data_IF_510179507002
#
_entry.id   IF_510179507002
#
_cell.length_a   1.000
_cell.length_b   1.000
_cell.length_c   1.000
_cell.angle_alpha   90.00
_cell.angle_beta   90.00
_cell.angle_gamma   90.00
#
_symmetry.space_group_name_H-M   'P 1'
#
loop_
_entity.id
_entity.type
_entity.pdbx_description
1 polymer ?
#
# COMPACT_ATOMS: atom_id res chain seq x y z
N UNK A 1 -12.80 -13.69 -15.81
CA UNK A 1 -12.71 -13.99 -14.81
C UNK A 1 -12.63 -13.08 -13.61
N UNK A 2 -13.59 -12.10 -13.41
CA UNK A 2 -13.01 -11.45 -12.06
C UNK A 2 -13.38 -11.85 -10.98
N UNK A 3 -12.07 -11.74 -10.58
CA UNK A 3 -11.78 -12.24 -9.14
C UNK A 3 -12.38 -11.38 -8.21
N UNK A 4 -12.36 -11.69 -7.07
CA UNK A 4 -12.88 -11.25 -5.63
C UNK A 4 -12.37 -10.11 -5.63
N UNK A 5 -13.01 -9.16 -4.85
CA UNK A 5 -12.51 -7.58 -4.71
C UNK A 5 -11.23 -8.07 -3.67
N UNK A 6 -11.01 -8.58 -2.48
CA UNK A 6 -9.74 -8.54 -2.11
C UNK A 6 -8.83 -9.23 -3.05
N UNK A 7 -8.48 -10.25 -4.27
CA UNK A 7 -8.29 -10.87 -5.15
C UNK A 7 -7.32 -9.46 -6.29
N UNK A 8 -8.31 -8.84 -6.69
CA UNK A 8 -7.91 -7.64 -7.23
C UNK A 8 -7.47 -6.60 -6.79
N UNK A 9 -7.71 -6.36 -5.61
CA UNK A 9 -7.06 -5.16 -4.37
C UNK A 9 -5.39 -5.84 -4.10
N UNK A 10 -5.74 -7.12 -3.37
CA UNK A 10 -4.12 -7.55 -3.72
C UNK A 10 -3.07 -7.71 -5.16
N UNK A 11 -3.70 -8.29 -6.17
CA UNK A 11 -3.80 -7.78 -7.29
C UNK A 11 -3.07 -6.09 -7.34
N UNK A 12 -3.68 -5.26 -7.65
CA UNK A 12 -3.48 -4.10 -7.64
C UNK A 12 -2.18 -3.86 -6.53
N UNK A 13 -1.74 -3.91 -5.18
CA UNK A 13 -1.21 -3.22 -4.31
C UNK A 13 0.04 -4.56 -4.12
N UNK A 14 0.32 -5.49 -4.57
CA UNK A 14 1.24 -6.69 -4.56
C UNK A 14 2.42 -6.40 -5.02
N UNK A 15 3.28 -5.96 -4.51
CA UNK A 15 4.56 -5.50 -5.48
C UNK A 15 4.88 -3.79 -5.62
N UNK A 16 4.05 -3.07 -4.74
CA UNK A 16 4.25 -1.65 -5.06
C UNK A 16 4.79 -1.13 -3.67
N UNK A 17 5.62 -0.46 -3.88
CA UNK A 17 6.18 0.37 -2.59
C UNK A 17 5.26 1.18 -1.70
N UNK A 18 5.58 0.95 -0.31
CA UNK A 18 4.99 1.55 0.43
C UNK A 18 3.57 0.76 1.25
N UNK A 19 3.41 -0.38 0.55
CA UNK A 19 2.14 -1.06 0.96
C UNK A 19 2.47 -2.69 1.40
N UNK A 20 1.69 -3.05 2.78
CA UNK A 20 1.74 -3.81 3.20
C UNK A 20 0.58 -4.89 3.76
N UNK A 21 0.12 -5.72 3.54
CA UNK A 21 -0.35 -6.51 4.39
C UNK A 21 -0.38 -6.46 6.17
N UNK A 22 -1.22 -6.07 7.09
CA UNK A 22 -0.91 -6.15 8.34
C UNK A 22 -2.50 -6.98 9.24
N UNK A 23 -1.75 -7.54 10.35
CA UNK A 23 -2.78 -7.70 10.76
C UNK A 23 -3.53 -6.94 11.86
N UNK A 24 -4.44 -7.21 12.01
CA UNK A 24 -5.33 -6.11 13.02
C UNK A 24 -5.41 -7.05 14.61
N UNK A 25 -5.26 -5.76 15.27
CA UNK A 25 -4.81 -6.45 16.61
C UNK A 25 -6.14 -7.20 17.32
N UNK A 26 -7.42 -6.83 16.35
CA UNK A 26 -8.56 -7.97 17.11
C UNK A 26 -8.61 -9.01 16.58
N UNK A 27 -8.23 -10.42 17.22
CA UNK A 27 -8.43 -11.91 17.11
C UNK A 27 -9.37 -11.96 16.10
N UNK A 28 -9.59 -12.61 14.99
CA UNK A 28 -10.28 -13.03 13.91
C UNK A 28 -10.78 -12.02 12.55
N UNK A 29 -10.45 -10.42 13.01
CA UNK A 29 -10.43 -9.46 12.10
C UNK A 29 -10.00 -9.57 10.75
N UNK A 30 -10.51 -9.44 9.64
CA UNK A 30 -9.80 -9.91 8.48
C UNK A 30 -8.26 -8.60 8.37
N UNK A 31 -7.13 -8.39 7.79
CA UNK A 31 -5.91 -8.03 7.64
C UNK A 31 -6.12 -6.92 6.86
N UNK A 32 -5.58 -5.90 7.01
CA UNK A 32 -5.85 -4.43 6.44
C UNK A 32 -4.48 -4.32 5.36
N UNK A 33 -5.04 -3.41 4.28
CA UNK A 33 -3.46 -3.41 3.55
C UNK A 33 -3.14 -2.10 3.28
N UNK A 34 -2.23 -1.78 4.70
CA UNK A 34 -1.60 -0.59 4.56
C UNK A 34 -0.72 0.26 4.38
N UNK A 35 -0.86 1.28 3.36
CA UNK A 35 0.55 2.10 3.12
C UNK A 35 1.68 2.77 4.05
N UNK A 36 2.46 2.53 4.09
CA UNK A 36 3.69 3.41 4.69
C UNK A 36 4.52 4.61 3.93
N UNK A 37 4.66 5.57 4.75
CA UNK A 37 5.60 6.62 4.20
C UNK A 37 6.45 6.58 5.65
N UNK A 38 7.83 6.83 5.26
CA UNK A 38 8.51 6.81 6.67
C UNK A 38 8.39 6.52 8.18
N UNK A 39 7.83 4.93 7.57
CA UNK A 39 7.65 4.19 8.90
C UNK A 39 6.21 4.65 9.36
N UNK A 40 5.21 5.27 9.12
CA UNK A 40 3.94 5.52 9.58
C UNK A 40 3.13 4.86 8.48
N UNK A 41 2.05 4.75 9.15
CA UNK A 41 0.79 4.55 8.31
C UNK A 41 0.40 5.72 7.54
N UNK A 42 0.02 5.72 6.66
CA UNK A 42 -0.94 7.02 5.96
C UNK A 42 -2.04 6.92 5.13
N UNK A 43 -2.59 5.66 4.84
CA UNK A 43 -3.11 4.80 4.19
C UNK A 43 -4.08 3.38 5.24
N UNK A 44 -5.02 2.80 5.17
CA UNK A 44 -5.74 1.17 5.80
C UNK A 44 -6.45 1.18 4.89
N UNK A 45 -6.77 0.16 3.99
CA UNK A 45 -7.25 -0.25 3.04
C UNK A 45 -7.97 -1.60 3.72
N UNK A 46 -9.49 -1.76 3.80
CA UNK A 46 -10.15 -3.00 4.15
C UNK A 46 -11.34 -3.52 3.49
N UNK A 47 -10.79 -5.02 3.34
CA UNK A 47 -12.52 -4.89 2.44
C UNK A 47 -13.50 -5.47 3.13
N UNK A 48 -14.66 -5.12 3.33
CA UNK A 48 -15.59 -4.73 3.99
C UNK A 48 -16.89 -5.86 3.09
N UNK A 49 -17.90 -6.15 3.58
CA UNK A 49 -18.79 -6.61 3.25
C UNK A 49 -19.98 -5.47 2.14
N UNK A 50 -19.42 -4.67 1.72
CA UNK A 50 -20.22 -3.15 0.79
C UNK A 50 -19.41 -2.90 -0.23
N UNK A 51 -17.92 -3.28 0.15
CA UNK A 51 -16.84 -2.73 -0.90
C UNK A 51 -15.69 -2.48 -0.17
N UNK A 52 -14.46 -1.43 -0.56
CA UNK A 52 -13.46 -1.16 -0.29
C UNK A 52 -14.02 0.04 0.69
N UNK A 53 -12.98 -0.05 1.96
CA UNK A 53 -13.08 1.09 3.34
C UNK A 53 -11.44 1.90 2.88
N UNK A 54 -11.38 2.80 3.05
CA UNK A 54 -10.25 3.21 2.69
C UNK A 54 -10.13 4.48 3.97
N UNK A 55 -9.24 4.23 5.16
CA UNK A 55 -9.17 5.23 6.20
C UNK A 55 -7.53 6.02 5.92
N UNK A 56 -7.81 7.71 5.94
CA UNK A 56 -6.80 8.24 5.93
C UNK A 56 -6.39 8.67 7.08
N UNK A 57 -5.02 8.13 7.53
CA UNK A 57 -4.76 8.85 8.71
C UNK A 57 -4.44 10.16 8.86
N UNK A 58 -3.64 10.68 7.99
CA UNK A 58 -3.61 12.00 8.06
C UNK A 58 -4.62 13.08 8.04
N UNK A 59 -6.04 13.06 7.89
CA UNK A 59 -7.41 13.21 7.91
C UNK A 59 -8.40 12.88 8.71
N UNK A 60 -7.86 11.40 9.55
CA UNK A 60 -9.04 10.82 10.49
C UNK A 60 -10.00 10.88 9.58
N UNK A 61 -10.04 10.13 8.40
CA UNK A 61 -11.34 10.24 7.35
C UNK A 61 -11.58 8.98 6.78
N UNK A 62 -12.65 8.12 7.21
CA UNK A 62 -12.96 7.25 6.00
C UNK A 62 -13.87 7.40 5.34
N UNK A 63 -13.38 6.65 3.61
CA UNK A 63 -13.49 6.52 2.36
C UNK A 63 -14.43 5.06 1.83
N UNK A 64 -15.17 5.44 1.63
CA UNK A 64 -16.19 4.22 1.17
C UNK A 64 -15.74 4.67 -0.37
N UNK A 65 -15.29 2.83 -0.75
CA UNK A 65 -15.33 3.26 -2.11
C UNK A 65 -15.49 1.45 -2.97
N UNK A 66 -16.90 2.26 -3.89
CA UNK A 66 -17.73 0.56 -4.67
C UNK A 66 -16.78 -0.31 -5.13
N UNK A 67 -15.51 -0.20 -5.47
CA UNK A 67 -14.57 -0.84 -6.38
C UNK A 67 -13.16 -0.55 -6.34
N UNK A 68 -12.08 -1.43 -6.79
CA UNK A 68 -10.72 -0.96 -6.92
C UNK A 68 -10.12 -0.20 -8.08
N UNK A 69 -11.27 0.18 -8.59
CA UNK A 69 -11.03 1.04 -10.04
C UNK A 69 -11.19 1.99 -8.79
N UNK A 70 -12.29 2.53 -8.41
CA UNK A 70 -12.52 3.54 -7.92
C UNK A 70 -11.47 3.97 -6.87
N UNK A 71 -11.06 2.93 -5.88
CA UNK A 71 -9.89 2.65 -5.47
C UNK A 71 -8.32 3.68 -6.43
N UNK A 72 -7.95 3.06 -7.27
CA UNK A 72 -6.73 3.10 -8.08
C UNK A 72 -6.73 5.01 -8.77
N UNK A 73 -8.17 5.16 -9.23
CA UNK A 73 -8.58 6.83 -9.25
C UNK A 73 -8.52 7.67 -7.94
N UNK A 74 -8.65 7.92 -6.89
CA UNK A 74 -8.71 8.31 -5.64
C UNK A 74 -6.73 8.09 -5.39
N UNK A 75 -6.33 7.25 -5.47
CA UNK A 75 -4.63 7.40 -4.94
C UNK A 75 -4.14 7.99 -6.71
N UNK A 76 -4.67 8.03 -7.36
CA UNK A 76 -4.20 8.90 -8.43
C UNK A 76 -4.36 10.20 -8.42
N UNK A 77 -4.95 10.67 -7.56
CA UNK A 77 -5.57 11.92 -7.60
C UNK A 77 -4.65 12.86 -6.05
N UNK A 78 -5.18 11.41 -5.20
CA UNK A 78 -4.46 12.27 -3.58
C UNK A 78 -3.33 11.72 -2.88
N UNK A 79 -3.19 10.44 -3.78
CA UNK A 79 -1.55 9.87 -3.00
C UNK A 79 -0.91 9.32 -4.30
N UNK A 80 -0.53 9.72 -5.55
CA UNK A 80 0.16 8.89 -6.24
C UNK A 80 1.02 8.26 -6.19
N UNK A 81 2.01 8.87 -5.72
CA UNK A 81 3.13 7.93 -4.93
C UNK A 81 2.55 6.47 -4.36
N UNK A 82 1.54 6.12 -4.27
CA UNK A 82 1.31 5.30 -3.06
C UNK A 82 0.90 4.21 -4.94
N UNK A 83 0.77 4.74 -5.97
CA UNK A 83 0.50 3.59 -6.73
C UNK A 83 1.92 3.58 -7.48
N UNK A 84 3.06 4.07 -6.88
CA UNK A 84 4.32 4.26 -7.52
C UNK A 84 4.80 2.62 -7.95
N UNK A 85 5.72 2.10 -8.66
CA UNK A 85 6.59 0.89 -8.58
C UNK A 85 7.26 0.55 -7.34
N UNK A 86 7.44 -0.41 -6.36
CA UNK A 86 8.24 -0.42 -5.74
C UNK A 86 9.96 -0.31 -5.62
N UNK A 87 10.30 0.86 -5.36
CA UNK A 87 11.95 1.68 -4.85
C UNK A 87 12.63 0.71 -4.51
N UNK A 88 12.76 0.03 -5.80
CA UNK A 88 14.25 -0.91 -5.43
C UNK A 88 15.33 -0.24 -4.78
N UNK A 89 15.98 -0.43 -3.93
CA UNK A 89 15.77 0.07 -2.62
C UNK A 89 17.02 1.16 -2.80
N UNK A 90 16.81 2.31 -2.30
CA UNK A 90 18.29 3.32 -2.18
C UNK A 90 19.34 2.89 -1.46
N UNK A 91 19.82 1.66 -1.60
CA UNK A 91 20.92 0.82 -1.21
C UNK A 91 21.51 0.40 -2.29
N UNK A 92 21.15 0.33 -3.93
CA UNK A 92 22.00 0.44 -5.01
C UNK A 92 22.99 1.38 -5.47
N UNK A 93 22.44 2.45 -4.85
CA UNK A 93 23.60 3.70 -4.99
C UNK A 93 24.42 4.14 -4.15
N UNK A 94 24.78 3.46 -2.85
CA UNK A 94 26.31 3.03 -2.42
C UNK A 94 27.31 1.79 -3.09
N UNK A 95 26.97 1.02 -3.53
CA UNK A 95 27.99 -0.06 -4.65
C UNK A 95 28.67 0.59 -5.28
N UNK A 96 28.69 1.76 -5.84
CA UNK A 96 29.57 2.03 -6.66
C UNK A 96 30.77 3.20 -6.53
N UNK A 97 30.45 3.41 -5.13
CA UNK A 97 31.78 4.67 -4.54
C UNK A 97 33.32 4.11 -4.00
N UNK A 98 33.06 2.58 -3.28
CA UNK A 98 33.91 2.24 -2.35
C UNK A 98 35.30 1.56 -2.90
N UNK A 99 36.24 2.25 -3.31
CA UNK A 99 37.62 1.87 -3.40
C UNK A 99 37.66 1.47 -2.43
N UNK A 100 38.58 0.13 -2.50
CA UNK A 100 39.00 -1.15 -1.47
C UNK A 100 40.32 -1.22 -1.94
N UNK A 101 41.20 -0.49 -0.91
CA UNK A 101 42.49 -0.90 -1.36
C UNK A 101 43.08 -2.13 -0.69
N UNK A 102 43.63 -3.32 -1.23
CA UNK A 102 44.47 -4.35 -0.31
C UNK A 102 45.26 -4.19 -0.03
N UNK A 103 46.15 -4.71 1.21
CA UNK A 103 47.44 -4.51 1.36
C UNK A 103 47.53 -6.46 1.24
#
# INVERSE_FOLDING_TARGET
>A
MTGSPGEQLEELLRGRAGWRLEALATPGSPPSWCFFVDKRIELSLLVGAGGLELYVTADDEDVDLESVEALGSWLGMHKPEALGPRRAGVLDRLRRGGIFSWD
#
